data_IF_880027831911
#
_entry.id   IF_880027831911
#
_cell.length_a   1.000
_cell.length_b   1.000
_cell.length_c   1.000
_cell.angle_alpha   90.00
_cell.angle_beta   90.00
_cell.angle_gamma   90.00
#
_symmetry.space_group_name_H-M   'P 1'
#
loop_
_entity.id
_entity.type
_entity.pdbx_description
1 polymer ?
#
# COMPACT_ATOMS: atom_id res chain seq x y z
N UNK A 1 3.79 -12.89 2.31
CA UNK A 1 2.52 -13.93 1.56
C UNK A 1 2.30 -13.84 0.13
N UNK A 2 1.61 -14.40 -0.82
CA UNK A 2 1.53 -14.12 -2.43
C UNK A 2 0.11 -12.38 -2.83
N UNK A 3 -0.59 -12.37 -1.71
CA UNK A 3 -1.24 -11.35 -1.69
C UNK A 3 -0.82 -9.82 -1.45
N UNK A 4 0.07 -9.64 -0.31
CA UNK A 4 0.78 -8.50 0.07
C UNK A 4 1.84 -8.17 -1.16
N UNK A 5 2.29 -9.13 -1.57
CA UNK A 5 3.44 -9.03 -2.87
C UNK A 5 2.57 -8.11 -3.87
N UNK A 6 1.80 -8.88 -4.23
CA UNK A 6 0.77 -8.38 -5.31
C UNK A 6 0.15 -6.87 -4.95
N UNK A 7 -0.17 -6.40 -3.97
CA UNK A 7 -0.18 -5.11 -3.70
C UNK A 7 0.58 -4.09 -3.63
N UNK A 8 1.85 -4.38 -3.45
CA UNK A 8 3.27 -3.83 -3.09
C UNK A 8 3.63 -3.43 -4.41
N UNK A 9 3.40 -4.89 -5.50
CA UNK A 9 4.08 -3.98 -6.88
C UNK A 9 2.57 -3.23 -7.27
N UNK A 10 1.35 -3.58 -7.46
CA UNK A 10 0.50 -2.39 -7.97
C UNK A 10 0.82 -1.45 -7.40
N UNK A 11 0.92 -0.96 -6.41
CA UNK A 11 1.37 0.52 -5.71
C UNK A 11 2.36 0.78 -6.65
N UNK A 12 3.77 0.04 -6.30
CA UNK A 12 4.89 0.50 -7.32
C UNK A 12 4.86 0.94 -8.51
N UNK A 13 3.76 -0.36 -9.48
CA UNK A 13 3.80 0.22 -10.76
C UNK A 13 2.57 1.12 -10.80
N UNK A 14 2.07 1.98 -10.15
CA UNK A 14 1.17 3.03 -10.27
C UNK A 14 2.00 4.50 -10.68
N UNK A 15 1.57 5.01 -11.90
CA UNK A 15 2.57 6.38 -12.68
C UNK A 15 2.21 7.47 -11.32
N UNK A 16 3.41 8.38 -10.86
CA UNK A 16 3.86 9.05 -10.24
C UNK A 16 4.26 8.74 -8.76
N UNK A 17 4.18 6.98 -8.43
CA UNK A 17 4.79 6.79 -7.34
C UNK A 17 6.12 5.98 -7.35
N UNK A 18 6.97 6.77 -6.39
CA UNK A 18 8.65 6.61 -6.84
C UNK A 18 8.80 5.33 -6.08
N UNK A 19 8.51 5.46 -4.50
CA UNK A 19 8.95 4.73 -3.58
C UNK A 19 7.54 4.33 -2.62
N UNK A 20 7.87 2.91 -1.73
CA UNK A 20 6.67 2.48 -0.50
C UNK A 20 7.70 2.98 0.83
N UNK A 21 7.06 3.43 1.71
CA UNK A 21 8.19 3.97 2.72
C UNK A 21 7.41 3.15 3.95
N UNK A 22 5.65 2.49 3.89
CA UNK A 22 5.61 2.53 4.70
C UNK A 22 4.45 1.46 4.08
N UNK A 23 4.23 -0.11 4.70
CA UNK A 23 3.32 -0.80 4.35
C UNK A 23 2.63 -1.73 5.44
N UNK A 24 1.22 -1.82 5.57
CA UNK A 24 0.63 -2.13 6.62
C UNK A 24 -0.68 -3.11 6.11
N UNK A 25 -0.96 -4.47 6.84
CA UNK A 25 -2.11 -4.79 6.60
C UNK A 25 -2.95 -5.48 7.94
N UNK A 26 -4.34 -5.29 7.97
CA UNK A 26 -4.64 -6.39 9.26
C UNK A 26 -5.66 -6.91 8.77
N UNK A 27 -5.87 -8.42 8.79
CA UNK A 27 -7.39 -9.33 8.39
C UNK A 27 -8.18 -8.84 9.88
N UNK A 28 -9.12 -8.66 9.59
CA UNK A 28 -9.85 -8.70 10.53
C UNK A 28 -10.93 -10.20 10.40
N UNK A 29 -10.75 -11.12 11.17
CA UNK A 29 -11.69 -12.04 10.63
C UNK A 29 -12.87 -12.47 10.64
N UNK A 30 -13.51 -11.24 11.74
CA UNK A 30 -14.95 -10.91 12.01
C UNK A 30 -16.04 -11.12 10.69
N UNK A 31 -15.55 -10.01 10.04
CA UNK A 31 -15.77 -9.30 8.85
C UNK A 31 -15.37 -10.05 7.78
N UNK A 32 -13.85 -10.71 7.87
CA UNK A 32 -13.65 -11.12 6.85
C UNK A 32 -12.79 -10.19 5.48
N UNK A 33 -12.54 -8.89 6.19
CA UNK A 33 -11.72 -7.48 5.81
C UNK A 33 -10.40 -7.56 6.08
N UNK A 34 -9.80 -7.60 5.01
CA UNK A 34 -8.55 -7.14 4.81
C UNK A 34 -8.02 -5.45 4.75
N UNK A 35 -7.95 -4.65 5.86
CA UNK A 35 -7.18 -3.52 5.74
C UNK A 35 -6.17 -3.43 5.03
N UNK A 36 -5.50 -2.63 4.49
CA UNK A 36 -4.51 -2.14 3.88
C UNK A 36 -3.89 -0.59 4.12
N UNK A 37 -2.90 -0.75 4.81
CA UNK A 37 -2.27 1.24 4.90
C UNK A 37 -0.85 0.94 4.09
N UNK A 38 -0.95 1.84 3.05
CA UNK A 38 0.93 2.48 2.63
C UNK A 38 1.00 3.73 2.43
N UNK A 39 1.98 3.85 2.54
CA UNK A 39 2.30 5.43 2.77
C UNK A 39 3.77 5.26 1.69
N UNK A 40 3.74 5.86 0.66
CA UNK A 40 5.06 6.14 -0.53
C UNK A 40 5.07 7.64 -0.82
N UNK A 41 6.49 7.95 -1.68
CA UNK A 41 6.74 9.22 -1.66
C UNK A 41 6.70 8.91 -3.18
N UNK A 42 5.79 10.25 -3.86
CA UNK A 42 5.58 10.58 -5.18
C UNK A 42 7.32 11.12 -5.64
N UNK A 43 6.75 11.19 -7.56
CA UNK A 43 7.74 11.61 -8.19
C UNK A 43 8.05 13.17 -8.09
N UNK A 44 7.22 13.71 -7.19
CA UNK A 44 7.71 15.32 -6.53
C UNK A 44 8.58 15.31 -5.26
N UNK A 45 8.69 14.42 -5.09
CA UNK A 45 9.35 13.80 -3.24
C UNK A 45 8.35 14.15 -2.32
N UNK A 46 7.01 14.26 -2.67
CA UNK A 46 5.78 14.10 -1.85
C UNK A 46 5.37 13.13 -1.08
N UNK A 47 5.46 13.13 0.37
CA UNK A 47 4.43 11.83 0.87
C UNK A 47 3.13 11.40 0.90
N UNK A 48 2.55 11.27 0.91
CA UNK A 48 1.07 10.42 0.75
C UNK A 48 0.69 9.20 1.49
N UNK A 49 -0.12 9.18 1.97
CA UNK A 49 -0.95 8.03 3.01
C UNK A 49 -2.40 7.26 2.04
N UNK A 50 -2.72 6.14 1.81
CA UNK A 50 -3.58 5.67 1.67
C UNK A 50 -4.19 4.34 2.13
N UNK A 51 -4.93 4.55 2.71
CA UNK A 51 -6.11 3.53 3.06
C UNK A 51 -7.24 2.57 3.02
N UNK A 52 -7.67 1.54 2.95
CA UNK A 52 -8.49 0.98 2.31
C UNK A 52 -9.11 0.10 3.25
#
# INVERSE_FOLDING_TARGET
>A
MKLESDIRSCILQTDGVKTLTAFDTQYVPKSRKLTVAATFTDIYGTESEVTA
#
